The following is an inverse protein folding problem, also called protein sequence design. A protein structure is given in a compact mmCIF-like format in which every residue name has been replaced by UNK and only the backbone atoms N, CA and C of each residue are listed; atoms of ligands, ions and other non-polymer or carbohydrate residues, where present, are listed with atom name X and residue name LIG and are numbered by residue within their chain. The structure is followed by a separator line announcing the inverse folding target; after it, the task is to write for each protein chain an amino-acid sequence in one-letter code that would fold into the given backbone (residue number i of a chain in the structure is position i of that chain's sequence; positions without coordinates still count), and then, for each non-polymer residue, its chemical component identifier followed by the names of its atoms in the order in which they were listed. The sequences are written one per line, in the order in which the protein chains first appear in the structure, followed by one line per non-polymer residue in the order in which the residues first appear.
data_IF_344847423809
#
_entry.id   IF_344847423809
#
_cell.length_a   1.000
_cell.length_b   1.000
_cell.length_c   1.000
_cell.angle_alpha   90.00
_cell.angle_beta   90.00
_cell.angle_gamma   90.00
#
_symmetry.space_group_name_H-M   'P 1'
#
loop_
_entity.id
_entity.type
_entity.pdbx_description
1 polymer ?
#
# COMPACT_ATOMS: atom_id res chain seq x y z
N UNK A 1 -0.96 17.39 20.19
CA UNK A 1 -1.70 17.91 21.13
C UNK A 1 -3.35 17.29 20.38
N UNK A 2 -3.63 15.97 20.77
CA UNK A 2 -5.08 15.53 20.06
C UNK A 2 -6.34 16.00 21.17
N UNK A 3 -6.55 16.48 19.68
CA UNK A 3 -8.33 16.91 20.53
C UNK A 3 -8.97 16.10 20.61
N UNK A 4 -9.48 15.49 21.81
CA UNK A 4 -10.15 14.39 22.21
C UNK A 4 -10.84 15.29 23.60
N UNK A 5 -11.34 16.35 23.43
CA UNK A 5 -12.25 17.07 24.21
C UNK A 5 -13.57 17.37 23.63
N UNK A 6 -14.39 17.10 23.82
CA UNK A 6 -16.32 16.92 23.02
C UNK A 6 -17.02 16.11 22.69
N UNK A 7 -17.16 14.95 22.73
CA UNK A 7 -18.36 14.08 22.64
C UNK A 7 -19.37 14.05 23.50
N UNK A 8 -20.11 15.39 23.63
CA UNK A 8 -21.04 15.62 24.94
C UNK A 8 -22.11 14.99 24.17
N UNK A 9 -22.77 13.87 25.04
CA UNK A 9 -24.53 13.70 24.18
C UNK A 9 -25.82 14.36 24.20
N UNK A 10 -25.46 15.38 23.13
CA UNK A 10 -27.04 15.71 22.88
C UNK A 10 -26.97 16.57 21.60
N UNK A 11 -28.29 16.17 21.58
CA UNK A 11 -28.66 17.44 20.23
C UNK A 11 -27.70 16.57 18.65
N UNK A 12 -29.14 16.72 17.87
CA UNK A 12 -29.49 16.74 16.60
C UNK A 12 -29.50 18.34 15.91
N UNK A 13 -27.84 18.88 16.35
CA UNK A 13 -26.88 20.15 15.69
C UNK A 13 -26.54 20.03 14.15
N UNK A 14 -27.19 20.67 12.97
CA UNK A 14 -26.31 20.92 11.57
C UNK A 14 -25.57 21.78 12.35
N UNK A 15 -23.69 21.12 12.86
CA UNK A 15 -22.74 21.90 12.88
C UNK A 15 -21.58 21.99 11.54
N UNK A 16 -21.77 22.31 10.83
CA UNK A 16 -20.73 22.69 10.03
C UNK A 16 -19.50 22.28 10.82
N UNK A 17 -18.71 20.96 10.44
CA UNK A 17 -17.29 20.59 11.08
C UNK A 17 -16.53 21.64 10.61
N UNK A 18 -15.74 22.58 11.17
CA UNK A 18 -14.57 23.19 10.99
C UNK A 18 -13.69 22.01 10.81
N UNK A 19 -13.20 21.89 9.39
CA UNK A 19 -11.94 21.45 8.69
C UNK A 19 -10.81 22.02 9.56
N UNK A 20 -10.38 21.56 10.46
CA UNK A 20 -8.98 22.27 10.60
C UNK A 20 -7.96 21.42 9.25
N UNK A 21 -8.38 20.30 9.07
CA UNK A 21 -7.02 19.57 8.40
C UNK A 21 -6.42 20.52 7.16
N UNK A 22 -5.41 20.53 6.99
CA UNK A 22 -4.32 20.78 5.93
C UNK A 22 -4.04 20.12 5.02
N UNK A 23 -4.61 19.72 4.26
CA UNK A 23 -4.31 18.35 4.04
C UNK A 23 -2.40 18.04 3.07
N UNK A 24 -1.60 19.21 3.30
CA UNK A 24 -0.54 19.43 2.88
C UNK A 24 0.70 19.19 4.02
N UNK A 25 -0.13 19.27 5.32
CA UNK A 25 0.51 19.24 6.39
C UNK A 25 1.01 17.48 7.13
N UNK A 26 2.03 17.32 8.00
CA UNK A 26 2.19 16.09 8.98
C UNK A 26 0.63 15.41 9.63
N UNK A 27 0.64 14.24 8.68
CA UNK A 27 -1.12 13.72 9.17
C UNK A 27 -0.67 12.27 9.90
N UNK A 28 0.58 11.57 9.79
CA UNK A 28 1.28 10.45 10.04
C UNK A 28 2.57 10.48 10.13
N UNK A 29 3.34 9.99 10.66
CA UNK A 29 4.58 9.43 11.21
C UNK A 29 4.76 8.28 11.80
N UNK A 30 5.78 7.49 10.60
CA UNK A 30 6.30 6.57 11.02
C UNK A 30 7.30 6.18 10.78
N UNK A 31 8.17 5.03 11.91
CA UNK A 31 9.36 4.63 12.15
C UNK A 31 9.74 3.49 11.37
N UNK A 32 11.05 3.76 10.65
CA UNK A 32 11.51 2.39 9.57
C UNK A 32 12.59 2.44 10.76
N UNK A 33 13.26 1.44 9.97
CA UNK A 33 14.08 0.26 11.03
C UNK A 33 15.44 1.39 10.82
N UNK A 34 15.94 2.22 9.51
CA UNK A 34 16.99 2.77 9.47
C UNK A 34 18.16 1.81 8.85
N UNK A 35 18.80 1.92 8.09
CA UNK A 35 20.44 1.56 7.08
C UNK A 35 21.33 1.15 8.12
N UNK A 36 21.41 2.36 9.18
CA UNK A 36 22.39 2.64 10.17
C UNK A 36 21.82 2.51 11.54
N UNK A 37 21.17 0.90 11.77
CA UNK A 37 20.45 0.91 12.96
C UNK A 37 19.51 2.07 13.72
N UNK A 38 19.69 3.33 13.21
CA UNK A 38 18.71 4.19 14.04
C UNK A 38 17.87 4.38 13.53
N UNK A 39 16.25 4.28 13.93
CA UNK A 39 15.33 4.41 13.13
C UNK A 39 14.83 5.57 12.91
N UNK A 40 14.24 5.74 11.58
CA UNK A 40 13.86 7.13 10.63
C UNK A 40 12.75 6.96 10.63
N UNK A 41 12.10 8.39 11.29
CA UNK A 41 10.82 8.71 11.09
C UNK A 41 10.59 9.40 9.88
N UNK A 42 9.84 8.76 9.02
CA UNK A 42 8.73 9.55 7.61
C UNK A 42 7.32 10.44 8.42
N UNK A 43 7.97 11.27 7.63
CA UNK A 43 5.94 12.20 7.79
C UNK A 43 5.31 12.10 6.57
N UNK A 44 4.55 11.79 6.94
CA UNK A 44 3.10 11.42 5.29
C UNK A 44 2.18 12.86 6.11
N UNK A 45 1.75 13.21 4.75
CA UNK A 45 0.36 14.20 4.11
C UNK A 45 -0.38 13.44 4.14
N UNK A 46 -2.13 14.15 4.46
CA UNK A 46 -3.14 13.09 4.26
C UNK A 46 -3.38 13.09 2.90
N UNK A 47 -2.89 14.45 1.99
CA UNK A 47 -3.02 14.25 0.46
C UNK A 47 -2.44 12.85 -0.13
N UNK A 48 -0.96 12.16 0.47
CA UNK A 48 -0.46 11.21 -0.02
C UNK A 48 -1.12 9.80 0.26
N UNK A 49 -1.97 9.28 1.40
CA UNK A 49 -2.26 9.18 2.29
C UNK A 49 -3.73 8.66 1.53
N UNK A 50 -3.86 9.80 1.73
CA UNK A 50 -5.61 9.95 0.56
C UNK A 50 -5.46 9.45 -0.91
N UNK A 51 -4.59 10.05 -1.64
CA UNK A 51 -5.07 9.51 -2.93
C UNK A 51 -4.57 8.02 -2.91
N UNK A 52 -3.49 7.07 -2.15
CA UNK A 52 -3.29 6.27 -1.98
C UNK A 52 -4.50 5.51 -2.14
N UNK A 53 -5.38 5.68 -0.98
CA UNK A 53 -6.50 4.99 -0.46
C UNK A 53 -7.73 5.02 -1.86
N UNK A 54 -7.81 6.30 -2.40
CA UNK A 54 -8.68 6.82 -3.80
C UNK A 54 -8.06 6.07 -4.84
N UNK A 55 -6.78 5.06 -4.78
CA UNK A 55 -6.27 4.55 -6.04
C UNK A 55 -6.52 3.18 -5.59
N UNK A 56 -6.27 2.60 -4.35
CA UNK A 56 -6.75 1.63 -3.78
C UNK A 56 -8.10 0.84 -3.91
N UNK A 57 -9.22 1.96 -3.40
CA UNK A 57 -10.41 1.72 -3.60
C UNK A 57 -11.19 1.69 -5.03
N UNK A 58 -10.44 2.44 -5.84
CA UNK A 58 -11.28 2.38 -7.20
C UNK A 58 -10.97 1.42 -8.07
N UNK A 59 -9.80 0.93 -7.93
CA UNK A 59 -8.69 -0.24 -8.70
C UNK A 59 -9.28 -1.55 -7.61
N UNK A 60 -9.42 -1.78 -6.57
CA UNK A 60 -10.13 -3.08 -5.96
C UNK A 60 -11.49 -3.41 -5.96
N UNK A 61 -12.06 -2.17 -6.49
CA UNK A 61 -13.81 -1.94 -6.50
C UNK A 61 -14.43 -2.31 -4.82
N UNK A 62 -13.35 -1.55 -4.15
CA UNK A 62 -13.74 -1.63 -2.27
C UNK A 62 -15.18 -1.30 -2.31
N UNK A 63 -16.39 -1.66 -1.86
CA UNK A 63 -17.77 -1.79 -1.03
C UNK A 63 -18.19 -2.20 0.36
N UNK A 64 -19.11 -1.36 0.53
CA UNK A 64 -19.61 -1.43 1.93
C UNK A 64 -19.98 -2.89 2.83
N UNK A 65 -20.09 -4.12 1.38
CA UNK A 65 -20.15 -5.05 2.05
C UNK A 65 -19.06 -6.03 2.08
N UNK A 66 -17.80 -5.38 1.95
CA UNK A 66 -16.32 -6.23 2.18
C UNK A 66 -16.52 -6.17 3.57
N UNK A 67 -15.49 -6.98 4.13
CA UNK A 67 -15.29 -7.27 5.30
C UNK A 67 -13.93 -7.33 4.72
N UNK A 68 -13.18 -6.74 6.01
CA UNK A 68 -11.44 -6.15 5.73
C UNK A 68 -10.75 -6.68 6.47
N UNK A 69 -9.51 -7.42 6.67
CA UNK A 69 -8.92 -7.80 8.00
C UNK A 69 -7.83 -6.71 8.08
N UNK A 70 -8.08 -6.47 9.21
CA UNK A 70 -6.69 -6.22 9.78
C UNK A 70 -5.63 -6.57 10.77
N UNK A 71 -4.26 -7.08 10.13
CA UNK A 71 -4.10 -7.90 10.84
C UNK A 71 -2.27 -7.39 10.87
N UNK A 72 -2.02 -6.13 9.81
CA UNK A 72 -0.86 -6.23 9.71
C UNK A 72 -0.46 -5.33 10.81
N UNK A 73 1.10 -5.14 11.36
CA UNK A 73 1.26 -4.38 12.51
C UNK A 73 1.02 -2.74 12.64
N UNK A 74 0.90 -2.53 13.64
CA UNK A 74 0.20 -0.77 13.39
C UNK A 74 1.78 -0.11 13.45
N UNK A 75 2.52 -0.67 13.25
CA UNK A 75 3.90 0.06 13.03
C UNK A 75 4.20 -0.56 11.49
N UNK A 76 3.45 -0.55 10.41
CA UNK A 76 3.40 -0.04 9.63
C UNK A 76 2.53 0.41 8.31
N UNK A 77 2.76 0.84 7.45
CA UNK A 77 1.61 1.44 6.57
C UNK A 77 0.57 0.53 6.10
N UNK A 78 1.05 -0.22 5.88
CA UNK A 78 -0.46 -1.26 5.20
C UNK A 78 -1.65 -1.72 6.61
N UNK A 79 -1.12 -1.53 7.51
CA UNK A 79 -2.26 -1.33 9.00
C UNK A 79 -3.41 -0.49 8.66
N UNK A 80 -2.69 0.82 7.96
CA UNK A 80 -3.23 1.70 7.93
C UNK A 80 -4.70 2.08 6.98
N UNK A 81 -4.16 1.42 6.02
CA UNK A 81 -5.02 0.85 4.63
C UNK A 81 -5.89 0.05 5.23
N UNK A 82 -5.68 -0.80 5.61
CA UNK A 82 -7.03 -1.70 6.05
C UNK A 82 -7.44 -0.87 7.18
N UNK A 83 -7.57 -0.52 8.19
CA UNK A 83 -8.40 0.47 9.16
C UNK A 83 -9.06 1.17 7.87
N UNK A 84 -8.53 2.46 7.07
CA UNK A 84 -9.17 3.65 6.32
C UNK A 84 -9.94 2.96 5.48
N UNK A 85 -9.49 2.15 3.99
CA UNK A 85 -10.42 1.68 3.46
C UNK A 85 -12.05 1.42 4.15
N UNK A 86 -11.77 0.50 5.16
CA UNK A 86 -12.96 -0.10 5.56
C UNK A 86 -14.22 0.72 6.01
N UNK A 87 -12.89 2.10 6.85
CA UNK A 87 -14.24 2.96 7.62
C UNK A 87 -14.10 4.52 6.69
N UNK A 88 -13.49 4.14 5.94
CA UNK A 88 -14.04 5.87 4.16
C UNK A 88 -15.10 5.67 3.50
N UNK A 89 -15.02 3.28 3.51
CA UNK A 89 -16.19 2.92 2.13
C UNK A 89 -17.56 2.47 2.95
N UNK A 90 -17.73 2.41 4.32
CA UNK A 90 -18.33 1.71 5.24
C UNK A 90 -18.23 0.25 5.07
N UNK A 91 -16.95 -0.08 4.90
CA UNK A 91 -17.03 -1.53 5.38
C UNK A 91 -16.54 -2.08 6.60
N UNK A 92 -16.88 -3.42 6.71
CA UNK A 92 -16.43 -3.82 7.88
C UNK A 92 -14.68 -3.98 8.06
N UNK A 93 -14.43 -4.18 9.15
CA UNK A 93 -13.05 -3.74 9.61
C UNK A 93 -13.03 -5.56 11.07
N UNK A 94 -12.55 -5.90 10.63
CA UNK A 94 -12.22 -7.00 11.18
C UNK A 94 -10.59 -7.13 12.18
N UNK A 95 -10.73 -6.95 13.26
CA UNK A 95 -9.19 -6.80 14.00
C UNK A 95 -8.76 -8.31 14.30
N UNK A 96 -7.76 -8.68 13.81
CA UNK A 96 -6.85 -10.00 14.16
C UNK A 96 -6.33 -10.01 15.78
N UNK A 97 -6.31 -10.87 16.86
CA UNK A 97 -6.05 -10.33 18.27
C UNK A 97 -4.70 -10.44 18.08
N UNK A 98 -3.77 -9.48 18.87
CA UNK A 98 -2.04 -9.94 18.72
C UNK A 98 -1.93 -10.99 18.81
N UNK A 99 -2.32 -11.89 19.77
CA UNK A 99 -2.26 -13.20 19.97
C UNK A 99 -2.25 -14.44 18.68
N UNK A 100 -3.05 -13.58 17.92
CA UNK A 100 -3.48 -14.78 16.37
C UNK A 100 -2.53 -14.65 15.50
N UNK A 101 -1.80 -12.95 15.17
CA UNK A 101 -0.87 -12.49 14.17
C UNK A 101 0.16 -13.51 14.37
N UNK A 102 0.67 -13.66 13.05
CA UNK A 102 1.51 -14.67 12.14
C UNK A 102 1.24 -16.26 12.77
N UNK A 103 0.42 -16.48 12.80
CA UNK A 103 -0.15 -17.87 13.45
C UNK A 103 -1.19 -18.11 12.43
N UNK A 104 -0.87 -19.05 11.25
CA UNK A 104 -2.00 -19.30 9.63
C UNK A 104 -3.21 -19.59 10.09
N UNK A 105 -2.61 -20.38 11.43
CA UNK A 105 -3.97 -21.27 11.51
C UNK A 105 -5.37 -20.63 12.40
N UNK A 106 -4.31 -19.76 13.29
CA UNK A 106 -6.07 -18.62 14.32
C UNK A 106 -6.26 -17.74 12.97
N UNK A 107 -5.23 -16.80 12.23
CA UNK A 107 -5.65 -15.94 11.56
C UNK A 107 -6.72 -16.90 10.58
N UNK A 108 -6.67 -17.69 9.65
CA UNK A 108 -7.62 -18.61 8.66
C UNK A 108 -8.99 -18.94 9.40
N UNK A 109 -8.80 -19.12 10.79
CA UNK A 109 -9.78 -19.28 11.38
C UNK A 109 -10.89 -18.08 11.44
N UNK A 110 -10.24 -16.96 11.93
CA UNK A 110 -10.95 -16.00 12.20
C UNK A 110 -11.56 -15.03 10.97
N UNK A 111 -10.49 -15.89 9.49
CA UNK A 111 -11.16 -15.18 8.35
C UNK A 111 -12.56 -15.64 7.63
N UNK A 112 -12.73 -17.29 8.18
CA UNK A 112 -13.55 -18.07 7.91
C UNK A 112 -14.82 -17.61 8.89
N UNK A 113 -14.59 -17.39 10.02
CA UNK A 113 -15.45 -17.06 10.91
C UNK A 113 -16.39 -15.81 10.41
N UNK A 114 -15.54 -14.40 10.36
CA UNK A 114 -15.96 -13.34 9.93
C UNK A 114 -16.17 -13.18 8.42
N UNK A 115 -15.95 -14.10 7.47
CA UNK A 115 -16.52 -14.01 6.31
C UNK A 115 -15.25 -12.86 5.07
N UNK A 116 -14.25 -13.25 5.81
CA UNK A 116 -13.60 -12.10 5.21
C UNK A 116 -13.42 -11.97 3.60
N UNK A 117 -13.64 -10.68 3.22
CA UNK A 117 -13.62 -10.55 1.49
C UNK A 117 -12.11 -9.84 1.33
N UNK A 118 -11.53 -9.28 1.76
CA UNK A 118 -10.21 -8.85 1.02
C UNK A 118 -9.08 -8.58 2.37
N UNK A 119 -8.45 -9.09 2.20
CA UNK A 119 -6.86 -9.28 3.11
C UNK A 119 -5.66 -8.44 2.48
N UNK A 120 -4.94 -8.08 3.31
CA UNK A 120 -3.71 -7.57 3.21
C UNK A 120 -2.44 -8.34 3.86
N UNK A 121 -1.41 -8.86 3.15
CA UNK A 121 -0.73 -9.68 3.89
C UNK A 121 0.98 -9.58 2.45
N UNK A 122 2.40 -9.98 2.81
CA UNK A 122 3.20 -10.34 2.58
C UNK A 122 3.32 -11.79 2.06
N UNK A 123 4.22 -11.45 0.54
CA UNK A 123 4.28 -13.36 0.32
C UNK A 123 4.51 -14.76 1.23
N UNK A 124 4.67 -14.02 2.12
CA UNK A 124 5.25 -15.34 2.88
C UNK A 124 3.93 -15.55 3.91
N UNK A 125 3.18 -14.89 4.09
CA UNK A 125 2.21 -14.84 4.85
C UNK A 125 0.88 -15.64 4.44
N UNK A 126 0.55 -15.19 3.17
CA UNK A 126 0.03 -15.65 2.41
C UNK A 126 0.56 -17.51 1.74
N UNK A 127 2.13 -17.52 1.67
CA UNK A 127 1.75 -19.17 1.46
C UNK A 127 1.98 -19.95 2.97
N UNK A 128 2.21 -19.07 3.81
CA UNK A 128 1.50 -19.62 5.51
C UNK A 128 0.08 -20.12 4.82
N UNK A 129 -0.66 -19.23 4.92
CA UNK A 129 -2.13 -19.56 4.94
C UNK A 129 -2.42 -20.87 4.25
N UNK A 130 -2.11 -20.56 2.21
CA UNK A 130 -2.32 -21.90 1.96
C UNK A 130 -1.31 -22.41 2.07
N UNK A 131 -0.60 -22.97 2.48
CA UNK A 131 0.41 -24.55 2.55
C UNK A 131 -0.47 -25.43 3.75
N UNK A 132 -1.31 -24.32 4.82
CA UNK A 132 -1.30 -24.77 6.22
C UNK A 132 -2.75 -25.06 6.26
N UNK A 133 -3.46 -24.15 5.34
CA UNK A 133 -4.88 -23.86 6.21
C UNK A 133 -5.44 -24.18 4.77
N UNK A 134 -5.10 -24.67 3.33
CA UNK A 134 -5.77 -24.68 2.44
C UNK A 134 -7.35 -25.21 2.39
N UNK A 135 -7.59 -26.08 3.61
CA UNK A 135 -8.83 -26.74 3.97
C UNK A 135 -10.12 -25.44 4.64
N UNK A 136 -9.01 -24.65 5.03
CA UNK A 136 -9.97 -23.14 5.92
C UNK A 136 -10.09 -22.67 4.23
N UNK A 137 -9.20 -22.19 3.57
CA UNK A 137 -9.29 -20.94 2.69
C UNK A 137 -10.40 -21.79 1.27
N UNK A 138 -10.68 -22.46 1.37
CA UNK A 138 -11.53 -23.58 0.54
C UNK A 138 -13.42 -23.64 0.93
N UNK A 139 -13.07 -22.89 2.28
CA UNK A 139 -14.39 -22.49 2.59
C UNK A 139 -14.96 -21.21 2.14
N UNK A 140 -13.96 -20.21 2.44
CA UNK A 140 -14.23 -18.97 1.70
C UNK A 140 -14.55 -18.58 0.82
N UNK A 141 -15.82 -18.76 0.23
CA UNK A 141 -16.15 -17.82 -0.68
C UNK A 141 -16.48 -17.20 -1.08
N UNK A 142 -16.59 -16.02 -0.32
CA UNK A 142 -16.41 -14.54 -0.45
C UNK A 142 -14.85 -13.53 -0.55
N UNK A 143 -13.57 -14.54 -0.18
CA UNK A 143 -12.34 -13.69 -0.17
C UNK A 143 -12.11 -13.49 -1.37
N UNK A 144 -12.57 -12.58 -1.94
CA UNK A 144 -12.07 -12.16 -3.81
C UNK A 144 -10.70 -11.36 -3.87
N UNK A 145 -10.33 -10.58 -2.67
CA UNK A 145 -9.31 -9.93 -3.08
C UNK A 145 -8.09 -10.39 -1.92
N UNK A 146 -6.79 -10.76 -2.42
CA UNK A 146 -5.18 -11.00 -1.56
C UNK A 146 -4.84 -9.42 -2.23
N UNK A 147 -4.25 -8.53 -1.48
CA UNK A 147 -3.12 -7.45 -1.56
C UNK A 147 -1.95 -7.79 -1.14
N UNK A 148 -1.20 -8.04 -2.11
CA UNK A 148 0.51 -8.39 -1.53
C UNK A 148 1.08 -7.42 -1.87
N UNK A 149 2.29 -7.09 -0.84
CA UNK A 149 3.25 -6.07 -0.83
C UNK A 149 4.87 -5.87 -0.17
N UNK A 150 5.44 -5.49 -0.07
CA UNK A 150 6.81 -4.78 0.70
C UNK A 150 7.39 -6.12 0.81
N UNK A 151 7.62 -6.99 -0.36
CA UNK A 151 8.81 -8.21 -0.72
C UNK A 151 8.41 -8.50 -2.00
N UNK A 152 9.51 -8.85 -2.92
CA UNK A 152 9.59 -9.60 -3.69
C UNK A 152 8.32 -10.73 -4.03
N UNK A 153 7.37 -10.90 -4.86
CA UNK A 153 6.58 -12.31 -4.96
C UNK A 153 7.08 -12.95 -5.66
N UNK A 154 7.09 -14.25 -4.85
CA UNK A 154 7.63 -15.28 -5.47
C UNK A 154 6.74 -16.40 -6.56
N UNK A 155 7.46 -16.80 -7.64
CA UNK A 155 6.63 -17.62 -8.44
C UNK A 155 5.79 -18.81 -8.00
N UNK A 156 6.04 -19.08 -6.45
CA UNK A 156 5.30 -20.23 -6.03
C UNK A 156 4.42 -19.75 -5.66
N UNK A 157 4.20 -18.25 -5.22
CA UNK A 157 2.63 -17.97 -4.55
C UNK A 157 2.04 -17.84 -5.82
N UNK A 158 2.29 -17.37 -6.80
CA UNK A 158 1.13 -17.19 -7.74
C UNK A 158 0.58 -19.31 -8.26
N UNK A 159 1.34 -19.97 -8.36
CA UNK A 159 1.15 -21.12 -8.52
C UNK A 159 0.07 -21.94 -7.06
N UNK A 160 0.40 -21.55 -6.35
CA UNK A 160 0.04 -21.99 -5.20
C UNK A 160 -1.20 -21.43 -5.00
N UNK A 161 -2.15 -19.77 -4.59
CA UNK A 161 -3.11 -19.17 -5.14
C UNK A 161 -3.99 -19.93 -6.18
N UNK A 162 -3.25 -20.56 -7.67
CA UNK A 162 -4.17 -20.85 -8.29
C UNK A 162 -4.59 -22.71 -7.94
N UNK A 163 -4.24 -23.02 -7.02
CA UNK A 163 -4.56 -24.62 -6.61
C UNK A 163 -5.69 -24.50 -5.44
N UNK A 164 -6.26 -22.98 -5.11
CA UNK A 164 -7.33 -22.71 -4.24
C UNK A 164 -8.68 -23.18 -5.26
N UNK A 165 -9.85 -23.57 -4.26
CA UNK A 165 -11.00 -24.00 -4.60
C UNK A 165 -11.93 -22.88 -4.88
N UNK A 166 -11.22 -21.31 -4.46
CA UNK A 166 -12.08 -20.23 -4.69
C UNK A 166 -10.66 -18.99 -4.57
N UNK A 167 -10.48 -18.69 -6.07
CA UNK A 167 -9.10 -17.98 -6.50
C UNK A 167 -9.38 -16.16 -5.89
N UNK A 168 -9.11 -15.85 -5.04
CA UNK A 168 -8.98 -14.18 -5.24
C UNK A 168 -8.77 -13.47 -6.33
N UNK A 169 -8.93 -12.58 -6.90
CA UNK A 169 -7.98 -11.64 -7.56
C UNK A 169 -6.72 -11.16 -6.36
N UNK A 170 -5.44 -11.23 -7.05
CA UNK A 170 -4.15 -11.31 -6.31
C UNK A 170 -4.24 -9.86 -7.13
N UNK A 171 -3.50 -8.73 -5.81
CA UNK A 171 -3.04 -7.50 -6.98
C UNK A 171 -1.70 -7.49 -5.67
N UNK A 172 -0.33 -7.59 -6.55
CA UNK A 172 1.15 -7.54 -6.63
C UNK A 172 1.05 -5.45 -6.45
N UNK A 173 1.68 -5.45 -5.02
CA UNK A 173 1.97 -3.82 -5.01
C UNK A 173 3.08 -3.26 -4.59
N UNK A 174 3.86 -2.43 -5.05
CA UNK A 174 4.90 -2.12 -4.86
C UNK A 174 4.91 -0.24 -4.60
N UNK A 175 5.32 -0.15 -2.84
CA UNK A 175 5.96 1.06 -2.75
C UNK A 175 6.27 0.78 -1.17
N UNK A 176 7.25 1.67 -0.99
CA UNK A 176 7.90 1.97 0.15
C UNK A 176 7.22 2.97 1.27
N UNK A 177 7.71 2.95 1.86
CA UNK A 177 6.90 4.28 3.36
C UNK A 177 6.68 5.74 2.92
N UNK A 178 7.82 5.96 2.31
CA UNK A 178 8.22 7.46 1.53
C UNK A 178 7.34 7.85 0.81
N UNK A 179 6.68 6.53 0.31
CA UNK A 179 5.15 6.90 -1.13
C UNK A 179 4.28 7.04 -0.55
N UNK A 180 3.76 6.76 0.85
CA UNK A 180 2.58 6.52 1.27
C UNK A 180 1.91 5.38 0.55
N UNK A 181 2.38 4.13 0.79
CA UNK A 181 1.53 2.43 1.05
C UNK A 181 2.17 1.85 -0.77
N UNK A 182 2.00 2.55 -1.93
CA UNK A 182 1.60 2.15 -3.14
C UNK A 182 2.35 3.54 -4.07
N UNK A 183 3.56 2.57 -4.94
CA UNK A 183 3.35 3.04 -6.48
C UNK A 183 3.15 2.20 -7.62
N UNK A 184 3.48 1.38 -7.22
CA UNK A 184 2.64 0.51 -8.60
C UNK A 184 1.81 -0.93 -7.88
N UNK A 185 1.05 -1.29 -8.70
CA UNK A 185 -0.11 -2.20 -8.66
C UNK A 185 -0.23 -2.77 -9.74
N UNK A 186 -0.36 -4.58 -10.12
CA UNK A 186 -1.13 -4.73 -10.62
C UNK A 186 -1.94 -5.85 -10.87
N UNK A 187 -2.61 -6.21 -11.34
CA UNK A 187 -3.98 -7.00 -10.86
C UNK A 187 -3.65 -8.26 -11.61
N UNK A 188 -2.76 -9.23 -11.17
CA UNK A 188 -2.99 -10.35 -12.12
C UNK A 188 -4.46 -11.52 -11.87
N UNK A 189 -5.57 -11.18 -12.53
CA UNK A 189 -7.05 -12.03 -12.21
C UNK A 189 -6.56 -12.87 -13.14
N UNK A 190 -5.61 -13.95 -13.63
CA UNK A 190 -5.14 -14.80 -14.62
C UNK A 190 -3.97 -15.72 -14.05
N UNK A 191 -3.56 -14.91 -12.77
CA UNK A 191 -2.09 -15.87 -11.72
C UNK A 191 -1.33 -16.06 -12.95
N UNK A 192 -0.71 -15.39 -14.33
CA UNK A 192 -0.48 -15.43 -15.42
C UNK A 192 1.39 -16.23 -14.94
N UNK A 193 1.16 -17.03 -14.54
CA UNK A 193 2.74 -17.98 -15.02
C UNK A 193 3.41 -17.88 -16.38
N UNK A 194 4.42 -17.36 -16.82
CA UNK A 194 5.25 -17.22 -17.72
C UNK A 194 6.39 -17.92 -17.53
N UNK A 195 6.42 -19.04 -17.73
CA UNK A 195 7.90 -19.91 -17.35
C UNK A 195 9.21 -19.35 -18.36
N UNK A 196 9.03 -18.53 -19.38
CA UNK A 196 10.15 -17.88 -20.08
C UNK A 196 9.83 -16.56 -19.29
N UNK A 197 9.58 -15.96 -18.48
CA UNK A 197 9.80 -14.48 -17.65
C UNK A 197 9.98 -15.41 -16.35
N UNK A 198 10.49 -16.26 -15.67
CA UNK A 198 10.55 -17.11 -14.43
C UNK A 198 11.84 -16.29 -13.80
N UNK A 199 11.49 -15.34 -13.02
CA UNK A 199 12.21 -14.67 -12.22
C UNK A 199 12.06 -12.90 -12.44
N UNK A 200 11.65 -12.20 -13.50
CA UNK A 200 11.07 -11.40 -13.92
C UNK A 200 9.87 -11.00 -13.23
N UNK A 201 9.68 -10.44 -11.99
CA UNK A 201 8.05 -10.26 -11.26
C UNK A 201 8.06 -8.47 -12.03
N UNK A 202 6.81 -8.78 -12.63
CA UNK A 202 6.51 -6.85 -12.88
C UNK A 202 5.84 -7.20 -11.52
N UNK A 203 5.77 -5.47 -10.86
CA UNK A 203 5.18 -4.86 -10.22
C UNK A 203 4.04 -3.84 -10.35
N UNK A 204 3.48 -3.90 -11.68
CA UNK A 204 2.27 -3.39 -12.33
C UNK A 204 2.89 -2.05 -12.67
N UNK A 205 1.95 -0.73 -12.35
CA UNK A 205 1.92 0.30 -13.61
C UNK A 205 1.87 0.97 -12.33
N UNK A 206 2.25 2.73 -12.48
CA UNK A 206 2.11 3.29 -11.61
C UNK A 206 0.60 3.77 -11.35
N UNK A 207 0.20 4.00 -9.91
CA UNK A 207 -1.15 4.39 -9.64
C UNK A 207 -1.67 6.30 -9.63
N UNK A 208 -2.45 6.43 -9.94
CA UNK A 208 -2.80 7.66 -10.57
C UNK A 208 -2.34 8.83 -9.55
N UNK A 209 -2.37 9.46 -9.87
CA UNK A 209 -1.35 10.51 -9.83
C UNK A 209 0.31 10.88 -8.85
N UNK A 210 0.73 9.52 -9.28
CA UNK A 210 2.09 8.74 -8.95
C UNK A 210 2.57 8.93 -10.41
N UNK A 211 3.93 9.49 -10.47
CA UNK A 211 5.17 9.04 -11.53
C UNK A 211 5.98 7.85 -11.28
N UNK A 212 6.65 7.45 -11.99
CA UNK A 212 7.54 6.35 -11.43
C UNK A 212 8.74 6.22 -12.49
N UNK A 213 9.93 6.54 -12.29
CA UNK A 213 11.12 6.44 -13.43
C UNK A 213 12.12 5.77 -12.85
N UNK A 214 13.03 4.66 -13.93
CA UNK A 214 14.27 3.96 -13.69
C UNK A 214 15.49 5.06 -14.19
N UNK A 215 16.07 5.40 -13.02
CA UNK A 215 17.36 6.20 -13.63
C UNK A 215 18.70 5.47 -13.76
N UNK A 216 19.58 6.00 -14.50
CA UNK A 216 20.94 5.98 -14.53
C UNK A 216 21.73 6.66 -13.52
N UNK A 217 23.14 6.35 -13.10
CA UNK A 217 23.56 7.18 -12.17
C UNK A 217 23.65 8.36 -11.76
N UNK A 218 23.75 8.95 -13.70
CA UNK A 218 23.46 10.40 -13.77
C UNK A 218 22.37 11.20 -13.63
N UNK A 219 21.28 10.40 -13.68
CA UNK A 219 19.86 10.98 -13.03
C UNK A 219 19.00 10.95 -14.75
N UNK A 220 19.45 10.50 -15.64
CA UNK A 220 18.59 10.58 -16.81
C UNK A 220 17.80 9.26 -16.74
N UNK A 221 16.66 9.24 -17.63
CA UNK A 221 15.49 8.10 -17.41
C UNK A 221 16.41 7.50 -18.55
N UNK A 222 16.40 6.10 -17.75
CA UNK A 222 16.74 4.57 -18.25
C UNK A 222 15.64 3.99 -19.73
N UNK A 223 15.92 3.55 -20.69
CA UNK A 223 14.86 3.14 -21.80
C UNK A 223 14.68 1.78 -21.11
N UNK A 224 13.77 1.40 -22.18
CA UNK A 224 13.06 0.01 -21.59
C UNK A 224 14.09 -1.14 -21.30
N UNK A 225 13.66 -2.09 -20.17
CA UNK A 225 15.05 -3.15 -20.03
C UNK A 225 16.52 -2.96 -19.55
N UNK A 226 17.00 -1.47 -19.55
CA UNK A 226 18.29 -0.85 -19.23
C UNK A 226 17.85 -1.02 -17.19
N UNK A 227 18.69 -1.68 -16.43
CA UNK A 227 18.38 -1.19 -15.19
C UNK A 227 18.75 -0.50 -14.47
N UNK A 228 18.14 0.45 -13.56
CA UNK A 228 18.65 1.37 -12.70
C UNK A 228 17.81 1.57 -11.73
N UNK A 229 17.94 2.92 -10.81
CA UNK A 229 17.44 3.34 -9.20
C UNK A 229 15.53 3.83 -9.82
N UNK A 230 14.91 3.40 -8.90
CA UNK A 230 13.55 3.79 -8.94
C UNK A 230 13.55 5.03 -7.98
N UNK A 231 13.25 6.06 -9.16
CA UNK A 231 12.96 7.62 -8.86
C UNK A 231 11.46 7.52 -8.57
N UNK A 232 10.46 8.02 -7.65
CA UNK A 232 8.77 8.12 -7.67
C UNK A 232 8.86 9.76 -7.19
N UNK A 233 7.61 10.23 -8.16
CA UNK A 233 7.44 11.38 -7.99
C UNK A 233 5.53 11.57 -8.02
N UNK A 234 5.13 12.81 -7.15
CA UNK A 234 3.54 12.87 -7.25
C UNK A 234 3.11 13.13 -5.74
N UNK A 235 1.54 12.43 -5.75
CA UNK A 235 0.99 13.02 -4.93
C UNK A 235 0.94 12.05 -3.74
N UNK A 236 1.89 10.64 -3.38
CA UNK A 236 2.04 9.94 -2.63
C UNK A 236 3.58 10.10 -1.85
N UNK A 237 4.16 11.34 -2.36
CA UNK A 237 5.62 11.33 -1.65
C UNK A 237 5.37 12.32 -0.28
N UNK A 238 6.21 11.69 0.44
CA UNK A 238 6.38 12.08 2.05
C UNK A 238 6.79 13.60 2.15
N UNK A 239 6.21 14.00 2.84
CA UNK A 239 7.13 15.43 3.18
C UNK A 239 8.61 15.00 3.52
N UNK A 240 8.89 14.36 3.85
CA UNK A 240 10.59 13.70 4.07
C UNK A 240 10.52 13.12 5.55
N UNK A 241 11.94 12.80 6.09
CA UNK A 241 11.78 12.30 7.10
C UNK A 241 12.33 13.59 8.79
N UNK A 242 11.80 13.18 9.67
CA UNK A 242 11.95 14.24 10.38
C UNK A 242 13.56 14.97 10.88
N UNK A 243 14.68 14.39 10.13
CA UNK A 243 15.98 14.52 10.40
C UNK A 243 16.37 15.01 8.80
N UNK A 244 16.73 16.14 8.88
CA UNK A 244 17.45 16.77 7.29
C UNK A 244 17.91 16.55 6.92
N UNK A 245 18.98 15.48 7.61
CA UNK A 245 20.30 14.68 6.68
C UNK A 245 19.49 13.57 6.41
N UNK A 246 18.71 13.23 6.71
CA UNK A 246 18.12 11.23 5.94
C UNK A 246 16.73 12.08 5.13
N UNK A 247 16.25 13.12 5.03
CA UNK A 247 15.53 14.04 3.81
C UNK A 247 16.45 13.95 3.25
N UNK A 248 17.83 14.73 2.98
CA UNK A 248 18.24 15.26 1.99
C UNK A 248 18.56 14.30 0.77
N UNK A 249 19.39 13.30 1.82
CA UNK A 249 19.85 11.34 1.12
C UNK A 249 18.90 11.06 0.24
N UNK A 250 17.52 10.87 0.57
CA UNK A 250 16.28 10.38 -0.23
C UNK A 250 15.92 11.00 -1.00
N UNK A 251 15.71 12.40 -0.61
CA UNK A 251 14.46 13.25 -1.41
C UNK A 251 15.92 14.25 -1.91
N UNK A 252 15.01 14.46 -3.29
CA UNK A 252 16.05 15.26 -3.98
C UNK A 252 14.72 16.39 -4.40
N UNK A 253 15.47 17.72 -4.96
CA UNK A 253 14.72 18.73 -5.83
C UNK A 253 14.90 19.29 -7.16
N UNK A 254 13.86 19.21 -7.66
CA UNK A 254 13.84 20.00 -9.15
C UNK A 254 14.37 18.70 -10.27
N UNK A 255 13.36 17.77 -10.38
CA UNK A 255 13.74 16.68 -11.35
C UNK A 255 13.01 17.32 -12.29
N UNK A 256 13.73 17.11 -14.15
CA UNK A 256 13.02 17.26 -15.25
C UNK A 256 12.02 15.72 -15.34
N UNK A 257 10.53 16.04 -15.30
CA UNK A 257 9.99 15.03 -15.70
C UNK A 257 10.15 15.32 -17.16
N UNK A 258 10.22 14.12 -18.08
CA UNK A 258 10.83 14.64 -19.39
C UNK A 258 9.47 14.15 -20.40
N UNK A 259 9.99 15.71 -20.84
CA UNK A 259 8.76 15.46 -22.11
C UNK A 259 8.00 14.20 -22.46
N UNK A 260 6.63 13.92 -22.74
CA UNK A 260 5.75 13.03 -23.47
C UNK A 260 6.01 10.87 -23.09
N UNK A 261 6.87 11.44 -21.33
CA UNK A 261 7.08 10.30 -20.49
C UNK A 261 6.09 9.97 -19.36
N UNK A 262 5.17 9.79 -19.12
CA UNK A 262 4.23 10.13 -17.98
C UNK A 262 2.42 10.07 -18.45
N UNK A 263 2.03 9.09 -18.16
CA UNK A 263 0.53 9.40 -18.30
C UNK A 263 0.56 10.51 -18.06
N UNK A 264 -0.47 11.77 -18.63
CA UNK A 264 -0.79 13.07 -18.24
C UNK A 264 -1.64 13.52 -16.51
N UNK A 265 -0.48 14.19 -16.18
CA UNK A 265 -0.91 14.61 -14.73
C UNK A 265 -1.97 15.75 -15.22
N UNK A 266 -3.11 15.24 -14.98
CA UNK A 266 -3.99 15.86 -14.77
C UNK A 266 -3.90 17.01 -14.23
N UNK A 267 -4.10 18.43 -15.31
CA UNK A 267 -3.57 19.87 -14.60
C UNK A 267 -4.38 20.19 -13.28
N UNK A 268 -3.28 20.10 -11.94
CA UNK A 268 -3.57 20.65 -10.86
C UNK A 268 -2.29 21.27 -10.85
N UNK A 269 -1.92 22.48 -10.55
CA UNK A 269 -1.03 23.38 -10.36
C UNK A 269 -0.04 23.62 -8.97
N UNK A 270 -0.69 22.27 -7.87
CA UNK A 270 0.01 22.44 -6.70
C UNK A 270 0.95 20.80 -6.38
N UNK A 271 1.15 20.47 -7.18
CA UNK A 271 2.39 19.52 -7.14
C UNK A 271 3.60 20.02 -6.34
N UNK A 272 4.14 20.33 -4.97
CA UNK A 272 5.23 20.45 -5.02
C UNK A 272 6.67 19.20 -4.95
N UNK A 273 7.72 19.80 -5.52
CA UNK A 273 8.89 19.16 -5.95
C UNK A 273 9.33 18.13 -5.01
N UNK A 274 8.84 16.83 -4.24
CA UNK A 274 9.31 16.18 -3.67
C UNK A 274 9.48 14.76 -4.10
N UNK A 275 10.74 13.95 -3.90
CA UNK A 275 10.93 13.12 -4.42
C UNK A 275 11.77 11.80 -3.44
N UNK A 276 11.41 10.24 -4.00
CA UNK A 276 12.15 9.25 -3.00
C UNK A 276 12.91 8.65 -3.78
N UNK A 277 14.29 8.35 -3.57
CA UNK A 277 14.69 6.96 -3.73
C UNK A 277 14.31 6.05 -3.33
N UNK A 278 14.22 4.93 -3.96
CA UNK A 278 14.18 3.42 -3.58
C UNK A 278 15.23 2.54 -4.36
N UNK A 279 15.62 1.82 -3.79
CA UNK A 279 16.86 0.37 -4.05
C UNK A 279 15.39 -0.68 -4.43
N UNK A 280 14.98 -0.79 -5.91
CA UNK A 280 14.68 -2.22 -6.08
C UNK A 280 15.39 -2.79 -6.42
N UNK A 281 15.67 -4.19 -6.00
CA UNK A 281 16.52 -5.25 -6.23
C UNK A 281 15.40 -6.20 -7.22
#
# INVERSE_FOLDING_TARGET
MLLFENIGSEGRGSTETQNFEDPNRPALCLCTSGTTGVPKAILLSSRGFLNCLGNQSKTHGVKREDVILQQSNLGFDMAIAEALLAMTHGSTLVIAPQSSRGDPVAVTSLMVEEDVTFTFAYPTEYLMWIRYCVDNLSQMRRWRLAHCGGKKVPDALRRELRQLKHIPVFADAYGPTDISICVTMEHDEDLVFDPLAAGATCVGRPVANVGCFILDAYGHVCPPGVPGEICVTGAGVALGYAGAEATAKSFVEDFQIPDGVGISLSQGKDVQDWRSRSVAI
#
